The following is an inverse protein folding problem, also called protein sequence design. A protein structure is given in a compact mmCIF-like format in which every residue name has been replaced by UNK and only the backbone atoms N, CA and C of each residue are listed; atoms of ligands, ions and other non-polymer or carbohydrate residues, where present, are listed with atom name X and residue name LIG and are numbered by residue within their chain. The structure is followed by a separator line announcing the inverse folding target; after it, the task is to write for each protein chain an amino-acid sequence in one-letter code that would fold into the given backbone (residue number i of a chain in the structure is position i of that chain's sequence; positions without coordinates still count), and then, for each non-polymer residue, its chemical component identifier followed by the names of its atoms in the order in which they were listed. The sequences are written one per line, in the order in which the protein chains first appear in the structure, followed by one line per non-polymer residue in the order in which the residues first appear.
data_IF_106574718934
#
_entry.id   IF_106574718934
#
_cell.length_a   1.000
_cell.length_b   1.000
_cell.length_c   1.000
_cell.angle_alpha   90.00
_cell.angle_beta   90.00
_cell.angle_gamma   90.00
#
_symmetry.space_group_name_H-M   'P 1'
#
loop_
_entity.id
_entity.type
_entity.pdbx_description
1 polymer ?
#
# COMPACT_ATOMS: atom_id res chain seq x y z
N UNK A 1 -1.95 3.50 10.23
CA UNK A 1 -1.39 4.87 10.00
C UNK A 1 -1.99 6.16 9.98
N UNK A 2 -2.95 6.14 8.63
CA UNK A 2 -3.97 6.88 8.22
C UNK A 2 -5.27 7.87 9.35
N UNK A 3 -5.46 6.93 10.42
CA UNK A 3 -6.66 7.12 11.57
C UNK A 3 -5.92 7.53 12.62
N UNK A 4 -3.90 7.49 12.75
CA UNK A 4 -3.75 8.07 13.64
C UNK A 4 -3.07 9.68 13.25
N UNK A 5 -3.43 10.16 12.12
CA UNK A 5 -3.23 11.14 11.71
C UNK A 5 -4.42 12.60 11.72
N UNK A 6 -5.73 11.75 11.88
CA UNK A 6 -6.62 12.35 12.13
C UNK A 6 -7.54 12.30 13.03
N UNK A 7 -7.93 13.50 13.92
CA UNK A 7 -8.51 13.24 14.81
C UNK A 7 -10.47 12.75 14.52
N UNK A 8 -10.87 13.10 13.09
CA UNK A 8 -12.25 12.12 12.65
C UNK A 8 -12.06 11.46 12.08
N UNK A 9 -12.76 10.00 12.00
CA UNK A 9 -13.03 8.63 11.49
C UNK A 9 -13.10 9.02 10.46
N UNK A 10 -14.32 10.00 10.44
CA UNK A 10 -14.99 9.94 8.57
C UNK A 10 -13.86 10.49 7.89
N UNK A 11 -12.71 11.27 8.35
CA UNK A 11 -12.14 11.91 7.19
C UNK A 11 -10.69 10.86 7.23
N UNK A 12 -11.03 10.15 8.09
CA UNK A 12 -9.86 8.51 7.78
C UNK A 12 -10.07 7.77 6.77
N UNK A 13 -11.30 7.50 6.90
CA UNK A 13 -12.25 6.60 5.83
C UNK A 13 -12.13 6.89 4.66
N UNK A 14 -11.87 8.39 4.50
CA UNK A 14 -12.40 8.73 3.07
C UNK A 14 -10.59 8.87 2.33
N UNK A 15 -9.68 8.90 3.08
CA UNK A 15 -8.36 9.19 2.70
C UNK A 15 -8.02 7.69 2.77
N UNK A 16 -8.32 6.78 3.70
CA UNK A 16 -7.98 5.04 3.75
C UNK A 16 -8.26 4.23 1.99
N UNK A 17 -10.15 5.36 2.18
CA UNK A 17 -10.32 4.49 0.53
C UNK A 17 -10.08 5.08 -0.71
N UNK A 18 -9.42 6.24 -0.74
CA UNK A 18 -8.46 7.03 -1.91
C UNK A 18 -7.45 6.40 -1.69
N UNK A 19 -6.44 5.80 -0.84
CA UNK A 19 -5.25 5.33 -0.48
C UNK A 19 -5.42 3.69 -1.67
N UNK A 20 -6.73 3.00 -1.46
CA UNK A 20 -6.91 2.18 -1.67
C UNK A 20 -7.70 2.10 -3.06
N UNK A 21 -8.38 3.18 -3.44
CA UNK A 21 -8.21 3.31 -4.77
C UNK A 21 -7.47 3.50 -5.66
N UNK A 22 -6.07 4.30 -5.38
CA UNK A 22 -4.72 4.16 -5.95
C UNK A 22 -4.07 3.12 -6.30
N UNK A 23 -4.31 2.31 -5.31
CA UNK A 23 -3.45 1.52 -5.15
C UNK A 23 -3.81 0.12 -6.48
N UNK A 24 -5.57 0.41 -6.42
CA UNK A 24 -6.14 -0.59 -7.17
C UNK A 24 -5.85 0.16 -8.42
N UNK A 25 -6.15 1.21 -8.74
CA UNK A 25 -5.91 1.69 -10.52
C UNK A 25 -4.31 1.33 -11.04
N UNK A 26 -3.00 1.19 -9.96
CA UNK A 26 -1.41 0.83 -10.49
C UNK A 26 -1.92 -0.16 -11.49
N UNK A 27 -2.59 -1.23 -10.79
CA UNK A 27 -2.60 -2.71 -12.33
C UNK A 27 -2.59 -1.77 -13.27
N UNK A 28 -4.36 -1.35 -13.48
CA UNK A 28 -4.93 -0.98 -14.79
C UNK A 28 -3.97 0.27 -15.79
N UNK A 29 -3.05 1.16 -14.80
CA UNK A 29 -2.08 1.98 -15.47
C UNK A 29 -0.95 1.08 -16.27
N UNK A 30 -0.32 -0.06 -15.43
CA UNK A 30 0.65 -0.78 -15.84
C UNK A 30 0.40 -1.56 -16.86
N UNK A 31 -1.07 -1.96 -17.43
CA UNK A 31 -1.13 -2.63 -18.20
C UNK A 31 -1.32 -1.41 -19.68
N UNK A 32 -1.61 -0.69 -19.09
CA UNK A 32 -1.50 0.98 -20.79
C UNK A 32 0.06 1.34 -20.60
N UNK A 33 1.25 0.65 -19.47
CA UNK A 33 2.27 1.15 -19.88
C UNK A 33 3.31 0.47 -20.38
N UNK A 34 4.17 0.73 -21.24
CA UNK A 34 5.40 0.54 -21.72
C UNK A 34 6.84 0.47 -21.65
N UNK A 35 7.64 -0.38 -21.30
CA UNK A 35 9.64 -0.24 -21.38
C UNK A 35 9.31 0.25 -19.53
N UNK A 36 10.48 0.86 -19.02
CA UNK A 36 10.74 0.60 -17.82
C UNK A 36 9.23 1.43 -16.50
N UNK A 37 8.50 2.06 -17.37
CA UNK A 37 7.25 2.55 -16.76
C UNK A 37 6.41 1.31 -16.12
N UNK A 38 6.07 0.21 -17.20
CA UNK A 38 5.72 -0.57 -16.69
C UNK A 38 5.91 -1.99 -15.93
N UNK A 39 7.47 -1.81 -15.96
CA UNK A 39 8.05 -2.87 -15.04
C UNK A 39 7.97 -2.13 -13.20
N UNK A 40 8.21 -0.98 -13.33
CA UNK A 40 8.54 -0.47 -12.59
C UNK A 40 6.24 -0.02 -11.73
N UNK A 41 5.55 -0.13 -12.62
CA UNK A 41 4.10 -0.29 -12.32
C UNK A 41 3.53 -1.61 -11.84
N UNK A 42 4.05 -2.53 -12.80
CA UNK A 42 3.81 -4.06 -12.53
C UNK A 42 4.32 -4.33 -11.38
N UNK A 43 5.80 -4.19 -10.45
CA UNK A 43 6.27 -4.04 -9.35
C UNK A 43 5.81 -3.38 -7.93
N UNK A 44 5.30 -2.18 -8.16
CA UNK A 44 4.19 -1.34 -7.18
C UNK A 44 2.91 -2.29 -7.51
N UNK A 45 1.86 -3.10 -8.16
CA UNK A 45 0.73 -3.84 -8.33
C UNK A 45 0.94 -4.25 -6.96
N UNK A 46 0.18 -4.34 -6.14
CA UNK A 46 -0.74 -4.86 -5.12
C UNK A 46 -1.63 -6.27 -6.03
N UNK A 47 -2.05 -5.85 -6.54
CA UNK A 47 -3.55 -6.85 -7.28
C UNK A 47 -2.49 -8.15 -8.12
N UNK A 48 -1.48 -7.37 -8.95
CA UNK A 48 -0.95 -8.29 -9.42
C UNK A 48 -0.15 -9.37 -8.90
N UNK A 49 0.13 -9.12 -8.16
CA UNK A 49 1.27 -10.08 -6.71
C UNK A 49 -0.03 -10.81 -6.32
N UNK A 50 -0.93 -10.07 -5.87
CA UNK A 50 -2.05 -11.37 -4.94
C UNK A 50 -3.06 -11.90 -6.11
N UNK A 51 -3.04 -11.59 -7.81
CA UNK A 51 -3.43 -12.55 -8.42
C UNK A 51 -2.04 -14.28 -8.57
N UNK A 52 -1.33 -14.01 -8.56
CA UNK A 52 -0.09 -14.94 -8.86
C UNK A 52 -0.55 -15.83 -7.79
N UNK A 53 -0.20 -15.59 -6.02
CA UNK A 53 -1.14 -15.80 -5.08
C UNK A 53 -2.14 -16.81 -5.76
N UNK A 54 -3.62 -15.91 -6.16
CA UNK A 54 -4.47 -16.91 -6.47
C UNK A 54 -4.35 -18.53 -7.10
N UNK A 55 -3.27 -17.92 -7.97
CA UNK A 55 -3.05 -18.81 -8.85
C UNK A 55 -2.31 -20.22 -8.47
N UNK A 56 -1.90 -20.37 -7.46
CA UNK A 56 -0.70 -20.61 -6.39
C UNK A 56 0.56 -20.61 -6.16
N UNK A 57 0.93 -19.94 -7.24
CA UNK A 57 2.62 -19.45 -7.22
C UNK A 57 2.51 -18.27 -6.16
N UNK A 58 4.12 -18.94 -5.46
CA UNK A 58 4.52 -18.52 -4.05
C UNK A 58 6.05 -18.09 -4.75
N UNK A 59 5.78 -16.85 -4.74
CA UNK A 59 7.69 -16.36 -5.03
C UNK A 59 7.62 -15.46 -3.59
N UNK A 60 8.87 -15.42 -3.39
CA UNK A 60 9.54 -14.95 -2.19
C UNK A 60 9.43 -13.27 -2.76
N UNK A 61 9.57 -12.87 -3.79
CA UNK A 61 9.29 -11.36 -4.05
C UNK A 61 7.88 -10.84 -3.93
N UNK A 62 6.56 -11.60 -3.91
CA UNK A 62 5.68 -11.31 -3.24
C UNK A 62 5.53 -11.25 -2.19
N UNK A 63 5.82 -12.15 -1.32
CA UNK A 63 6.07 -12.03 -0.15
C UNK A 63 6.62 -11.33 0.52
N UNK A 64 7.96 -11.09 0.19
CA UNK A 64 8.75 -10.03 0.63
C UNK A 64 7.99 -8.36 0.56
N UNK A 65 7.84 -8.09 -0.47
CA UNK A 65 6.92 -7.09 -0.94
C UNK A 65 5.28 -6.60 0.19
N UNK A 66 4.62 -7.60 0.46
CA UNK A 66 3.48 -7.57 1.73
C UNK A 66 4.57 -7.17 2.67
N UNK A 67 5.45 -8.41 3.37
CA UNK A 67 6.38 -7.90 4.33
C UNK A 67 6.36 -6.57 4.80
N UNK A 68 6.79 -5.72 3.82
CA UNK A 68 7.85 -4.76 3.62
C UNK A 68 7.00 -3.63 3.51
N UNK A 69 5.41 -3.89 3.03
CA UNK A 69 4.27 -3.05 2.86
C UNK A 69 4.01 -2.95 4.59
N UNK A 70 3.67 -3.88 4.95
CA UNK A 70 3.12 -4.20 6.30
C UNK A 70 3.87 -3.41 6.95
N UNK A 71 5.72 -4.03 7.28
CA UNK A 71 6.51 -3.47 8.04
C UNK A 71 6.03 -1.39 7.64
N UNK A 72 6.15 -1.02 6.90
CA UNK A 72 6.32 0.55 6.48
C UNK A 72 4.52 1.02 7.30
N UNK A 73 3.59 0.34 7.05
CA UNK A 73 2.46 0.50 7.61
C UNK A 73 2.24 1.06 8.93
N UNK A 74 3.41 -0.41 9.47
CA UNK A 74 3.34 -0.44 11.46
C UNK A 74 4.38 0.78 11.54
N UNK A 75 5.07 1.14 11.29
CA UNK A 75 6.70 1.94 11.40
C UNK A 75 5.79 3.39 11.16
N UNK A 76 5.21 3.62 10.17
CA UNK A 76 4.30 5.04 10.26
C UNK A 76 3.45 5.23 11.39
N UNK A 77 2.66 4.15 12.00
CA UNK A 77 1.59 4.09 13.01
C UNK A 77 2.75 4.71 14.08
N UNK A 78 3.86 3.80 14.18
CA UNK A 78 4.50 4.30 15.31
C UNK A 78 4.98 5.45 15.42
N UNK A 79 5.47 6.05 14.78
CA UNK A 79 5.96 7.40 14.12
C UNK A 79 5.28 8.31 14.63
N UNK A 80 3.72 8.02 13.78
CA UNK A 80 2.77 8.91 13.94
C UNK A 80 2.17 9.30 15.65
N UNK A 81 2.21 7.82 16.27
CA UNK A 81 1.89 8.10 17.82
C UNK A 81 2.84 8.57 18.51
N UNK A 82 4.31 8.24 18.33
CA UNK A 82 5.30 9.16 18.80
C UNK A 82 5.17 10.45 18.75
N UNK A 83 4.91 11.37 17.41
CA UNK A 83 4.52 12.55 17.67
C UNK A 83 3.76 13.20 18.02
N UNK A 84 2.60 12.68 17.86
CA UNK A 84 1.34 12.75 18.56
C UNK A 84 1.25 13.09 20.66
N UNK A 85 1.86 12.42 21.03
CA UNK A 85 2.73 11.83 21.77
C UNK A 85 3.72 12.96 22.98
N UNK A 86 4.51 13.41 21.89
CA UNK A 86 5.36 14.48 22.03
C UNK A 86 4.51 15.90 21.98
N UNK A 87 3.58 16.15 21.31
CA UNK A 87 2.39 17.57 21.39
C UNK A 87 1.41 17.58 22.22
N UNK A 88 1.55 16.47 23.02
CA UNK A 88 0.25 16.50 24.19
C UNK A 88 1.15 16.67 25.80
#
# INVERSE_FOLDING_TARGET
FISTLTENQIVSVVITFGVILVLWLIESFATGAEGMTKDVLSYLSVIGHMDDFIKGVIDTTHVIFYLTFTFVGLFLTYRSLESTRWRA
#
